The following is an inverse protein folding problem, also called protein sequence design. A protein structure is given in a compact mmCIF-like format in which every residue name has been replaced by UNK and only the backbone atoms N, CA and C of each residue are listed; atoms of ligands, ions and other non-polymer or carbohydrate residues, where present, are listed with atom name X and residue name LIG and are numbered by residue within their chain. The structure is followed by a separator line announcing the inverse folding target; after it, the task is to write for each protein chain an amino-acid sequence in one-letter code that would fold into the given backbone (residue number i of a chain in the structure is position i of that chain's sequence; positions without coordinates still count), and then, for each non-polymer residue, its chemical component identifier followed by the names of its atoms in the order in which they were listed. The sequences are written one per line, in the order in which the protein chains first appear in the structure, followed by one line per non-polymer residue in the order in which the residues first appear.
data_IF_300880016829
#
_entry.id   IF_300880016829
#
_cell.length_a   1.000
_cell.length_b   1.000
_cell.length_c   1.000
_cell.angle_alpha   90.00
_cell.angle_beta   90.00
_cell.angle_gamma   90.00
#
_symmetry.space_group_name_H-M   'P 1'
#
loop_
_entity.id
_entity.type
_entity.pdbx_description
1 polymer ?
#
# COMPACT_ATOMS: atom_id res chain seq x y z
N UNK A 1 19.21 91.66 17.29
CA UNK A 1 18.92 90.11 18.46
C UNK A 1 17.96 89.45 17.55
N UNK A 2 17.91 88.52 16.81
CA UNK A 2 16.64 87.67 16.42
C UNK A 2 17.23 86.34 17.18
N UNK A 3 16.86 85.25 17.88
CA UNK A 3 16.96 84.03 18.01
C UNK A 3 16.01 83.48 17.36
N UNK A 4 16.65 82.10 16.60
CA UNK A 4 16.12 81.10 15.77
C UNK A 4 15.87 80.18 16.53
N UNK A 5 14.83 79.45 16.59
CA UNK A 5 14.06 78.32 17.74
C UNK A 5 13.94 77.50 16.83
N UNK A 6 15.30 76.14 16.60
CA UNK A 6 15.32 74.91 15.69
C UNK A 6 14.15 73.95 16.46
N UNK A 7 12.93 73.68 15.88
CA UNK A 7 12.44 72.66 16.27
C UNK A 7 12.53 71.55 15.83
N UNK A 8 13.01 70.27 16.19
CA UNK A 8 13.40 69.35 16.02
C UNK A 8 12.17 68.01 15.88
N UNK A 9 12.05 67.89 15.20
CA UNK A 9 10.69 66.56 14.67
C UNK A 9 11.11 65.69 14.69
N UNK A 10 11.07 64.52 15.54
CA UNK A 10 11.22 63.32 15.57
C UNK A 10 10.12 62.76 14.92
N UNK A 11 10.52 61.71 14.16
CA UNK A 11 9.24 60.68 13.49
C UNK A 11 9.57 60.00 14.10
N UNK A 12 8.68 59.06 14.98
CA UNK A 12 8.88 57.61 15.21
C UNK A 12 8.40 57.28 14.64
N UNK A 13 9.26 56.09 13.50
CA UNK A 13 9.03 55.09 12.81
C UNK A 13 8.54 53.72 13.65
N UNK A 14 7.14 53.90 13.57
CA UNK A 14 6.45 52.08 14.22
C UNK A 14 6.28 51.26 13.08
N UNK A 15 7.77 50.65 13.15
CA UNK A 15 7.78 49.49 12.35
C UNK A 15 6.93 48.00 12.84
N UNK A 16 5.45 48.00 12.03
CA UNK A 16 4.92 46.92 12.33
C UNK A 16 5.01 45.83 11.92
N UNK A 17 5.56 45.34 12.60
CA UNK A 17 6.20 43.49 11.98
C UNK A 17 4.55 43.10 11.94
N UNK A 18 4.23 43.10 10.37
CA UNK A 18 3.25 41.64 10.60
C UNK A 18 3.83 40.59 10.39
N UNK A 19 3.19 39.89 11.50
CA UNK A 19 3.56 38.31 11.99
C UNK A 19 2.76 37.51 10.67
N UNK A 20 3.35 36.55 9.74
CA UNK A 20 2.74 36.21 8.77
C UNK A 20 1.82 35.18 9.42
N UNK A 21 0.61 35.05 9.42
CA UNK A 21 -0.47 34.30 9.64
C UNK A 21 0.51 32.70 8.86
N UNK A 22 0.90 31.52 9.33
CA UNK A 22 1.22 30.71 8.86
C UNK A 22 0.34 30.24 7.35
N UNK A 23 0.88 29.99 6.66
CA UNK A 23 -0.21 29.08 5.38
C UNK A 23 -0.77 27.97 6.13
N UNK A 24 -1.69 27.43 5.57
CA UNK A 24 -2.03 26.12 6.09
C UNK A 24 -1.46 25.04 6.06
N UNK A 25 -0.45 24.67 4.83
CA UNK A 25 0.67 23.48 4.44
C UNK A 25 2.08 23.92 6.35
N UNK A 26 1.89 25.23 6.59
CA UNK A 26 3.12 25.18 7.45
C UNK A 26 2.19 24.98 9.22
N UNK A 27 1.05 24.57 9.30
CA UNK A 27 0.86 24.81 9.90
C UNK A 27 0.72 23.14 10.41
N UNK A 28 1.07 22.28 9.58
CA UNK A 28 0.78 20.79 9.69
C UNK A 28 2.11 20.58 9.27
N UNK A 29 3.26 20.75 9.49
CA UNK A 29 4.41 20.68 8.73
C UNK A 29 5.16 19.42 9.70
N UNK A 30 5.21 19.45 10.97
CA UNK A 30 5.80 18.69 11.89
C UNK A 30 5.01 17.47 11.80
N UNK A 31 3.64 17.79 11.85
CA UNK A 31 2.35 16.55 11.33
C UNK A 31 2.42 15.65 10.24
N UNK A 32 3.27 16.51 9.15
CA UNK A 32 3.16 15.95 8.07
C UNK A 32 4.42 15.15 8.10
N UNK A 33 5.70 15.66 8.45
CA UNK A 33 6.94 14.81 8.84
C UNK A 33 6.57 13.60 9.62
N UNK A 34 5.94 13.62 10.68
CA UNK A 34 5.52 12.40 11.50
C UNK A 34 5.32 11.22 11.26
N UNK A 35 3.86 11.62 10.22
CA UNK A 35 3.33 11.20 8.69
C UNK A 35 3.84 10.03 8.32
N UNK A 36 5.12 10.86 7.38
CA UNK A 36 5.94 10.15 6.88
C UNK A 36 6.64 9.42 7.22
N UNK A 37 7.32 9.67 8.58
CA UNK A 37 8.25 8.73 8.80
C UNK A 37 7.48 7.89 9.48
N UNK A 38 5.88 7.72 9.92
CA UNK A 38 5.54 6.53 10.06
C UNK A 38 5.03 5.47 9.32
N UNK A 39 4.83 6.26 7.72
CA UNK A 39 4.68 5.43 7.04
C UNK A 39 6.25 4.47 6.58
N UNK A 40 7.29 5.22 6.32
CA UNK A 40 8.50 4.79 6.49
C UNK A 40 8.59 3.42 7.00
N UNK A 41 8.21 3.55 8.70
CA UNK A 41 8.04 2.51 9.85
C UNK A 41 7.06 1.62 9.28
N UNK A 42 5.98 1.32 8.84
CA UNK A 42 5.39 0.69 8.40
C UNK A 42 6.01 -0.45 7.35
N UNK A 43 6.45 0.27 5.97
CA UNK A 43 7.01 0.01 4.62
C UNK A 43 7.98 -1.24 5.11
N UNK A 44 8.87 -0.26 6.68
CA UNK A 44 9.72 -1.62 7.00
C UNK A 44 9.54 -2.58 7.86
N UNK A 45 8.06 -2.50 8.40
CA UNK A 45 7.59 -3.88 9.05
C UNK A 45 7.24 -4.54 7.86
N UNK A 46 6.26 -4.00 7.06
CA UNK A 46 5.83 -5.80 6.06
C UNK A 46 6.90 -5.53 5.63
N UNK A 47 7.80 -5.22 5.15
CA UNK A 47 9.12 -5.57 4.43
C UNK A 47 10.11 -7.08 5.08
N UNK A 48 10.05 -6.80 6.53
CA UNK A 48 10.72 -7.40 6.86
C UNK A 48 9.79 -8.47 7.45
N UNK A 49 8.79 -8.19 7.60
CA UNK A 49 7.54 -9.63 8.04
C UNK A 49 7.36 -9.36 9.76
N UNK A 50 7.82 -8.06 10.17
CA UNK A 50 7.63 -8.31 11.71
C UNK A 50 6.51 -7.00 12.13
N UNK A 51 5.54 -7.02 11.80
CA UNK A 51 4.44 -5.82 11.95
C UNK A 51 4.34 -5.28 13.52
N UNK A 52 5.23 -6.43 14.59
CA UNK A 52 4.88 -6.40 16.01
C UNK A 52 6.03 -4.77 16.10
N UNK A 53 6.72 -4.59 15.66
CA UNK A 53 7.54 -3.49 15.63
C UNK A 53 6.88 -2.09 15.88
N UNK A 54 5.52 -2.19 15.12
CA UNK A 54 4.90 -1.02 14.61
C UNK A 54 3.70 -0.73 16.03
N UNK A 55 3.93 -1.49 17.30
CA UNK A 55 2.96 -1.41 18.10
C UNK A 55 2.91 -0.34 18.89
N UNK A 56 3.83 0.66 18.62
CA UNK A 56 3.72 2.25 19.46
C UNK A 56 2.95 3.16 18.98
N UNK A 57 3.05 2.70 17.69
CA UNK A 57 1.76 3.15 16.69
C UNK A 57 0.56 2.73 15.91
N UNK A 58 0.04 1.76 16.25
CA UNK A 58 -1.00 1.60 16.29
C UNK A 58 -2.29 1.42 17.15
N UNK A 59 -2.91 1.67 17.52
CA UNK A 59 -4.32 1.80 18.49
C UNK A 59 -4.29 -0.16 18.65
N UNK A 60 -4.62 0.27 20.21
CA UNK A 60 -4.92 -1.47 20.34
C UNK A 60 -6.47 -2.22 19.88
N UNK A 61 -7.42 -1.36 19.60
CA UNK A 61 -8.33 -1.20 19.01
C UNK A 61 -8.46 -0.89 17.54
N UNK A 62 -6.78 -1.00 16.63
CA UNK A 62 -7.22 -0.68 15.51
C UNK A 62 -7.37 -1.62 14.38
N UNK A 63 -8.61 -1.65 13.57
CA UNK A 63 -8.90 -2.55 12.65
C UNK A 63 -8.16 -2.19 11.03
N UNK A 64 -7.86 -3.13 10.05
CA UNK A 64 -7.93 -3.65 9.00
C UNK A 64 -8.17 -4.01 8.18
N UNK A 65 -8.93 -3.79 6.92
CA UNK A 65 -9.13 -4.38 6.09
C UNK A 65 -8.42 -4.38 4.60
N UNK A 66 -8.04 -5.92 4.53
CA UNK A 66 -6.85 -6.08 3.82
C UNK A 66 -7.78 -6.03 2.07
N UNK A 67 -6.56 -6.25 1.05
CA UNK A 67 -7.01 -6.36 -0.39
C UNK A 67 -7.76 -7.70 -0.83
N UNK A 68 -7.51 -8.79 -0.11
CA UNK A 68 -8.25 -9.68 0.32
C UNK A 68 -9.85 -9.97 0.78
N UNK A 69 -10.19 -8.94 1.18
CA UNK A 69 -11.62 -8.89 1.77
C UNK A 69 -11.45 -9.52 3.37
N UNK A 70 -10.06 -9.75 3.89
CA UNK A 70 -10.20 -10.18 5.23
C UNK A 70 -10.02 -8.89 5.91
N UNK A 71 -10.84 -9.10 7.13
CA UNK A 71 -10.66 -7.73 8.20
C UNK A 71 -10.25 -8.25 9.12
N UNK A 72 -9.32 -7.94 10.32
CA UNK A 72 -8.75 -7.81 11.00
C UNK A 72 -8.95 -6.55 12.02
N UNK A 73 -8.97 -7.08 13.94
CA UNK A 73 -8.79 -5.96 14.57
C UNK A 73 -7.30 -6.63 15.72
N UNK A 74 -6.53 -5.27 15.97
CA UNK A 74 -5.38 -5.51 16.31
C UNK A 74 -4.32 -5.87 16.00
N UNK A 75 -2.78 -5.58 16.54
CA UNK A 75 -1.60 -5.99 15.63
C UNK A 75 -1.55 -7.39 16.17
N UNK A 76 -2.06 -7.89 16.87
CA UNK A 76 -1.57 -9.12 16.85
C UNK A 76 -2.77 -10.63 15.70
N UNK A 77 -3.64 -9.81 15.24
CA UNK A 77 -4.43 -10.33 14.50
C UNK A 77 -3.86 -9.74 13.03
N UNK A 78 -3.19 -8.31 13.14
CA UNK A 78 -2.82 -8.26 11.74
C UNK A 78 -1.49 -9.26 11.84
N UNK A 79 -0.62 -9.47 12.37
CA UNK A 79 0.64 -10.32 12.67
C UNK A 79 0.52 -11.06 12.26
N UNK A 80 -0.86 -12.34 12.46
CA UNK A 80 -0.97 -13.58 12.06
C UNK A 80 -2.08 -13.55 10.56
N UNK A 81 -2.69 -12.16 10.20
CA UNK A 81 -2.99 -12.41 8.48
C UNK A 81 -1.84 -12.46 7.57
N UNK A 82 -0.44 -11.57 8.06
CA UNK A 82 1.09 -11.51 7.34
C UNK A 82 1.33 -12.50 7.21
N UNK A 83 1.25 -13.47 8.63
CA UNK A 83 2.29 -14.95 8.35
C UNK A 83 1.22 -15.87 7.02
N UNK A 84 0.36 -15.47 7.40
CA UNK A 84 -0.97 -16.46 6.89
C UNK A 84 -0.23 -16.61 5.41
N UNK A 85 -0.20 -15.18 4.47
CA UNK A 85 -0.02 -14.50 3.09
C UNK A 85 1.16 -15.44 2.87
N UNK A 86 2.32 -15.20 3.81
CA UNK A 86 3.98 -15.99 3.42
C UNK A 86 3.16 -17.15 3.66
N UNK A 87 3.20 -17.93 4.32
CA UNK A 87 2.65 -19.27 4.31
C UNK A 87 1.77 -19.97 2.86
N UNK A 88 0.50 -19.25 2.26
CA UNK A 88 0.07 -18.88 0.63
C UNK A 88 1.40 -19.51 -0.05
N UNK A 89 2.34 -17.90 0.04
CA UNK A 89 3.67 -17.57 -1.52
C UNK A 89 4.16 -18.98 -1.07
N UNK A 90 4.21 -19.86 -0.54
CA UNK A 90 5.50 -21.10 -0.12
C UNK A 90 6.26 -20.69 0.72
N UNK A 91 7.58 -22.02 1.14
CA UNK A 91 8.61 -21.60 1.57
C UNK A 91 9.83 -20.91 0.67
N UNK A 92 10.46 -19.77 1.23
CA UNK A 92 11.30 -18.88 0.78
C UNK A 92 10.97 -17.99 -0.42
N UNK A 93 9.20 -17.52 0.04
CA UNK A 93 8.95 -16.46 -0.56
C UNK A 93 9.43 -15.05 -0.11
N UNK A 94 8.94 -14.54 -0.48
CA UNK A 94 9.13 -13.05 -0.11
C UNK A 94 7.64 -12.09 -0.74
N UNK A 95 7.44 -11.26 0.22
CA UNK A 95 6.79 -9.91 -0.43
C UNK A 95 6.90 -8.68 0.44
N UNK A 96 7.06 -7.97 -0.44
CA UNK A 96 7.23 -6.67 -0.38
C UNK A 96 6.51 -5.47 -0.74
N UNK A 97 6.45 -4.07 0.04
CA UNK A 97 5.79 -2.86 -0.23
C UNK A 97 6.67 -1.75 -0.59
N UNK A 98 6.62 -1.20 -1.73
CA UNK A 98 6.72 0.19 -1.97
C UNK A 98 5.80 1.22 -1.50
N UNK A 99 5.28 2.19 -0.25
CA UNK A 99 4.60 3.21 -0.13
C UNK A 99 4.82 4.60 -0.97
N UNK A 100 3.60 4.97 -1.63
CA UNK A 100 3.65 5.98 -1.64
C UNK A 100 2.49 7.06 -1.41
N UNK A 101 2.46 8.30 -0.38
CA UNK A 101 1.81 8.73 0.22
C UNK A 101 1.41 10.04 -0.67
N UNK A 102 -0.06 10.33 -0.78
CA UNK A 102 -0.47 11.44 -1.30
C UNK A 102 -0.61 12.29 0.16
N UNK A 103 -0.60 13.99 0.43
CA UNK A 103 -0.77 14.52 1.42
C UNK A 103 -1.92 14.31 2.24
N UNK A 104 -1.41 14.23 2.96
CA UNK A 104 -2.61 14.00 4.56
C UNK A 104 -3.30 14.93 4.94
N UNK A 105 -4.73 14.95 4.91
CA UNK A 105 -5.69 15.82 5.47
C UNK A 105 -5.78 15.71 6.89
N UNK A 106 -5.89 17.20 7.74
CA UNK A 106 -6.10 17.29 8.79
C UNK A 106 -6.73 17.55 9.67
N UNK A 107 -8.20 17.20 10.55
CA UNK A 107 -9.31 17.53 11.27
C UNK A 107 -8.84 17.38 12.62
N UNK A 108 -7.97 18.11 13.65
CA UNK A 108 -7.74 18.43 14.71
C UNK A 108 -6.82 17.18 15.44
N UNK A 109 -7.18 16.46 16.22
CA UNK A 109 -6.82 15.13 16.81
C UNK A 109 -6.91 13.73 15.50
N UNK A 110 -7.36 14.05 14.45
CA UNK A 110 -7.18 13.32 12.95
C UNK A 110 -6.62 13.12 12.07
N UNK A 111 -6.00 12.48 11.31
CA UNK A 111 -5.55 12.50 10.17
C UNK A 111 -5.99 11.13 9.19
N UNK A 112 -6.36 11.64 7.91
CA UNK A 112 -6.72 10.95 7.06
C UNK A 112 -5.52 11.06 6.11
N UNK A 113 -4.71 9.70 6.07
CA UNK A 113 -3.52 9.72 5.01
C UNK A 113 -4.34 8.55 3.69
N UNK A 114 -3.71 8.76 2.72
CA UNK A 114 -4.24 7.65 2.03
C UNK A 114 -2.79 7.68 0.47
N UNK A 115 -2.68 6.80 -0.22
CA UNK A 115 -1.82 6.87 -1.65
C UNK A 115 -1.84 5.78 -1.98
N UNK A 116 -0.73 5.28 -2.86
CA UNK A 116 -0.91 3.72 -3.41
C UNK A 116 0.82 3.03 -2.65
N UNK A 117 0.42 1.54 -2.85
CA UNK A 117 1.63 1.16 -2.64
C UNK A 117 2.26 -0.25 -3.98
N UNK A 118 3.35 0.20 -4.66
CA UNK A 118 3.59 -1.01 -5.09
C UNK A 118 4.10 -2.30 -4.59
N UNK A 119 3.39 -3.24 -4.77
CA UNK A 119 3.76 -4.78 -4.31
C UNK A 119 4.19 -5.48 -5.08
N UNK A 120 4.92 -6.41 -4.37
CA UNK A 120 6.05 -7.62 -5.48
C UNK A 120 5.55 -8.63 -4.04
N UNK A 121 5.05 -9.92 -5.03
CA UNK A 121 4.79 -11.30 -4.30
C UNK A 121 6.11 -11.93 -5.54
N UNK A 122 7.03 -12.56 -5.06
CA UNK A 122 7.41 -13.62 -5.31
C UNK A 122 7.36 -14.95 -4.54
N UNK A 123 6.63 -16.07 -5.22
CA UNK A 123 6.39 -17.06 -4.89
C UNK A 123 7.83 -17.98 -4.22
N UNK A 124 7.50 -19.04 -3.45
CA UNK A 124 8.28 -20.04 -3.23
C UNK A 124 8.94 -20.68 -4.72
N UNK A 125 8.18 -21.24 -5.48
CA UNK A 125 8.67 -21.47 -6.65
C UNK A 125 9.08 -20.80 -7.79
N UNK A 126 9.46 -19.52 -7.27
CA UNK A 126 10.60 -18.48 -8.08
C UNK A 126 9.59 -17.57 -9.26
N UNK A 127 7.92 -17.91 -9.09
CA UNK A 127 7.52 -16.94 -10.40
C UNK A 127 7.52 -15.59 -9.30
N UNK A 128 7.12 -14.47 -9.62
CA UNK A 128 6.86 -13.24 -8.83
C UNK A 128 5.71 -12.18 -9.73
N UNK A 129 5.18 -11.70 -8.72
CA UNK A 129 3.83 -10.90 -9.16
C UNK A 129 4.17 -9.95 -8.83
N UNK A 130 3.70 -8.31 -9.70
CA UNK A 130 4.03 -7.36 -9.25
C UNK A 130 2.43 -6.37 -9.14
N UNK A 131 2.21 -6.09 -8.64
CA UNK A 131 0.63 -5.01 -8.46
C UNK A 131 0.64 -4.27 -7.34
N UNK A 132 -0.62 -3.58 -8.18
CA UNK A 132 -0.41 -2.16 -7.36
C UNK A 132 -1.82 -2.43 -6.07
N UNK A 133 -2.04 -1.36 -5.05
CA UNK A 133 -2.78 -1.17 -4.40
C UNK A 133 -3.20 0.36 -4.01
N UNK A 134 -4.11 0.32 -3.02
CA UNK A 134 -4.63 1.52 -2.81
C UNK A 134 -5.03 1.68 -1.37
N UNK A 135 -4.48 2.51 -0.47
CA UNK A 135 -4.93 2.35 0.62
C UNK A 135 -5.60 3.76 1.67
N UNK A 136 -5.94 3.61 2.57
CA UNK A 136 -7.07 4.74 2.96
C UNK A 136 -6.35 4.78 4.20
N UNK A 137 -6.03 5.50 5.29
CA UNK A 137 -5.69 5.66 7.08
C UNK A 137 -6.08 6.42 7.39
N UNK A 138 -6.83 6.48 8.74
CA UNK A 138 -7.34 6.99 9.79
C UNK A 138 -6.50 7.01 10.88
N UNK A 139 -5.69 7.73 11.34
CA UNK A 139 -4.84 7.97 12.25
C UNK A 139 -5.26 9.15 12.87
N UNK A 140 -5.06 8.58 14.69
CA UNK A 140 -5.27 9.74 15.80
C UNK A 140 -4.19 10.65 16.37
N UNK A 141 -4.55 11.41 16.29
CA UNK A 141 -3.09 12.12 17.34
C UNK A 141 -3.20 11.76 19.22
N UNK A 142 -2.47 11.23 19.85
CA UNK A 142 -2.47 10.87 21.28
C UNK A 142 -1.38 11.43 22.43
N UNK A 143 -1.10 11.90 22.88
CA UNK A 143 -0.24 12.12 23.85
C UNK A 143 1.05 12.96 22.66
N UNK A 144 0.58 13.77 21.92
CA UNK A 144 1.61 14.19 20.53
C UNK A 144 2.07 13.12 19.83
N UNK A 145 1.55 12.01 19.80
CA UNK A 145 1.73 10.69 18.96
C UNK A 145 1.02 10.33 17.63
N UNK A 146 1.33 9.92 16.96
CA UNK A 146 0.26 9.83 15.56
C UNK A 146 0.34 8.02 15.26
N UNK A 147 -1.34 7.53 15.46
CA UNK A 147 -1.70 6.19 15.82
C UNK A 147 -2.60 5.74 14.74
N UNK A 148 -2.16 4.56 14.44
CA UNK A 148 -3.04 4.16 13.17
C UNK A 148 -4.20 3.84 14.17
N UNK A 149 -5.86 3.98 13.52
CA UNK A 149 -6.90 3.67 13.98
C UNK A 149 -7.18 2.67 13.19
N UNK A 150 -7.70 3.07 11.92
CA UNK A 150 -8.14 2.20 10.64
C UNK A 150 -7.02 2.39 9.57
N UNK A 151 -7.21 1.06 8.71
CA UNK A 151 -6.53 0.85 7.53
C UNK A 151 -7.45 0.45 6.30
N UNK A 152 -7.92 0.62 5.18
CA UNK A 152 -8.54 0.18 4.07
C UNK A 152 -7.40 -0.12 3.14
N UNK A 153 -6.98 -0.99 2.46
CA UNK A 153 -6.29 -1.93 1.30
C UNK A 153 -7.47 -2.19 0.01
N UNK A 154 -7.30 -1.66 -0.87
CA UNK A 154 -7.72 -2.01 -1.92
C UNK A 154 -7.07 -2.31 -3.31
N UNK A 155 -7.37 -3.78 -4.21
CA UNK A 155 -6.75 -3.69 -5.41
C UNK A 155 -7.77 -3.65 -6.78
N UNK A 156 -7.50 -3.43 -7.88
CA UNK A 156 -8.14 -3.92 -8.58
C UNK A 156 -8.68 -5.48 -8.92
N UNK A 157 -9.38 -5.58 -9.51
CA UNK A 157 -10.23 -7.63 -9.14
C UNK A 157 -9.84 -7.47 -10.38
N UNK A 158 -10.09 -6.90 -11.75
CA UNK A 158 -9.38 -7.28 -13.16
C UNK A 158 -8.08 -7.31 -13.19
N UNK A 159 -7.52 -6.54 -12.89
CA UNK A 159 -5.91 -6.48 -13.12
C UNK A 159 -4.96 -7.11 -11.40
N UNK A 160 -5.70 -8.34 -11.66
CA UNK A 160 -5.10 -9.56 -10.07
C UNK A 160 -3.86 -10.21 -10.79
N UNK A 161 -2.84 -10.31 -10.55
CA UNK A 161 -2.21 -11.25 -11.10
C UNK A 161 -2.76 -12.76 -10.77
N UNK A 162 -2.90 -12.70 -9.36
CA UNK A 162 -3.52 -13.96 -9.32
C UNK A 162 -4.89 -14.58 -9.80
N UNK A 163 -6.00 -13.60 -9.77
CA UNK A 163 -6.91 -13.91 -10.21
C UNK A 163 -6.59 -14.67 -11.70
N UNK A 164 -5.32 -13.31 -12.74
CA UNK A 164 -5.44 -13.70 -13.98
C UNK A 164 -4.50 -15.27 -13.97
N UNK A 165 -3.69 -15.61 -12.70
CA UNK A 165 -2.46 -16.58 -12.98
C UNK A 165 -3.91 -17.96 -12.95
N UNK A 166 -5.03 -17.83 -12.00
CA UNK A 166 -6.37 -18.83 -11.89
C UNK A 166 -6.65 -18.88 -12.97
N UNK A 167 -7.04 -17.54 -13.54
CA UNK A 167 -8.13 -18.13 -14.84
C UNK A 167 -7.34 -19.37 -16.11
N UNK A 168 -5.73 -18.33 -16.04
CA UNK A 168 -4.82 -19.26 -17.00
C UNK A 168 -4.86 -20.46 -16.99
N UNK A 169 -4.74 -20.74 -15.80
CA UNK A 169 -4.80 -22.43 -15.15
C UNK A 169 -5.85 -23.61 -15.36
N UNK A 170 -6.87 -22.53 -15.21
CA UNK A 170 -8.38 -23.15 -15.76
C UNK A 170 -8.31 -23.20 -17.19
N UNK A 171 -8.03 -22.44 -17.86
CA UNK A 171 -8.25 -22.48 -19.50
C UNK A 171 -7.09 -23.58 -19.93
N UNK A 172 -6.07 -23.82 -19.23
CA UNK A 172 -5.05 -24.91 -19.99
C UNK A 172 -5.92 -26.50 -19.10
N UNK A 173 -5.82 -26.56 -18.21
CA UNK A 173 -7.13 -27.63 -17.56
C UNK A 173 -8.49 -27.94 -18.66
N UNK A 174 -8.60 -26.81 -19.09
CA UNK A 174 -10.21 -27.33 -19.88
C UNK A 174 -9.45 -27.35 -21.19
N UNK A 175 -9.15 -27.17 -22.11
CA UNK A 175 -7.99 -27.60 -23.19
C UNK A 175 -7.81 -28.73 -23.32
N UNK A 176 -6.50 -29.07 -22.25
CA UNK A 176 -6.09 -30.55 -22.28
C UNK A 176 -6.84 -32.01 -22.82
N UNK A 177 -8.04 -31.97 -21.82
CA UNK A 177 -8.96 -32.79 -22.83
C UNK A 177 -8.81 -32.87 -24.40
N UNK A 178 -9.58 -31.87 -25.27
CA UNK A 178 -9.44 -31.49 -26.40
C UNK A 178 -8.28 -31.55 -27.04
N UNK A 179 -7.01 -31.51 -26.91
CA UNK A 179 -5.91 -31.41 -26.91
C UNK A 179 -5.18 -33.44 -27.26
N UNK A 180 -5.72 -33.76 -26.52
CA UNK A 180 -5.52 -35.05 -25.82
C UNK A 180 -6.49 -35.86 -27.25
N UNK A 181 -7.36 -35.57 -26.99
CA UNK A 181 -8.35 -36.26 -28.18
C UNK A 181 -8.12 -36.05 -29.67
N UNK A 182 -7.55 -34.65 -29.79
CA UNK A 182 -7.10 -34.55 -31.30
C UNK A 182 -5.89 -35.55 -31.45
N UNK A 183 -4.77 -35.78 -30.65
CA UNK A 183 -3.67 -35.83 -30.87
C UNK A 183 -4.23 -37.43 -30.80
N UNK A 184 -4.85 -37.90 -30.69
CA UNK A 184 -5.19 -39.79 -30.20
C UNK A 184 -5.80 -39.49 -31.51
N UNK A 185 -6.81 -38.96 -32.06
CA UNK A 185 -7.53 -39.35 -34.02
C UNK A 185 -6.59 -38.70 -34.77
N UNK A 186 -5.45 -37.96 -34.37
CA UNK A 186 -4.86 -37.76 -35.58
C UNK A 186 -3.49 -39.09 -35.69
N UNK A 187 -3.57 -39.63 -34.36
CA UNK A 187 -2.61 -41.01 -34.55
C UNK A 187 -3.39 -42.30 -35.69
N UNK A 188 -4.69 -42.16 -34.94
CA UNK A 188 -5.53 -43.44 -35.72
C UNK A 188 -5.99 -43.00 -36.64
N UNK A 189 -6.06 -42.15 -37.10
CA UNK A 189 -6.23 -41.60 -38.99
C UNK A 189 -5.01 -42.07 -39.56
N UNK A 190 -3.54 -41.75 -38.99
CA UNK A 190 -2.28 -42.01 -39.80
C UNK A 190 -2.89 -43.36 -39.95
N UNK A 191 -2.93 -44.57 -38.78
CA UNK A 191 -2.18 -46.04 -38.07
C UNK A 191 -3.36 -46.30 -39.61
N UNK A 192 -4.69 -45.75 -39.98
CA UNK A 192 -5.92 -46.27 -40.64
C UNK A 192 -5.37 -46.53 -42.36
N UNK A 193 -4.73 -44.75 -42.61
CA UNK A 193 -4.22 -44.66 -44.15
C UNK A 193 -2.91 -45.45 -44.60
N UNK A 194 -2.07 -45.79 -43.60
CA UNK A 194 -0.99 -46.79 -44.14
C UNK A 194 -1.37 -48.18 -43.72
N UNK A 195 -2.77 -48.50 -43.60
CA UNK A 195 -3.46 -50.14 -43.56
C UNK A 195 -4.12 -50.14 -44.86
N UNK A 196 -4.30 -48.59 -45.46
CA UNK A 196 -5.17 -48.62 -46.84
C UNK A 196 -4.01 -48.35 -48.06
N UNK A 197 -2.66 -48.26 -47.96
CA UNK A 197 -2.00 -48.26 -49.06
C UNK A 197 -1.19 -49.50 -49.08
N UNK A 198 -1.42 -50.96 -48.49
CA UNK A 198 -0.72 -52.01 -48.25
C UNK A 198 -1.72 -52.74 -48.79
N UNK A 199 -2.75 -52.77 -49.63
CA UNK A 199 -3.65 -53.71 -49.95
C UNK A 199 -3.51 -53.30 -51.50
#
# INVERSE_FOLDING_TARGET
MTRSTHLLIHLLCVSAAFAQTPTSDDAHAEDRAALRELGAKYEQAINSGNLRTLAPSIEPEASAVFATNDEVQGLDAMQKYFDSIKERLGKGSSYTVKLTPDPAEFFGDIALAHGRSDETAKLGSGAEYRFITHWTAVLRKDGGSWKAQRLHVSMDPFDNPAITARLQLRTWIAAAPGALAAAVAFVLGRASRRRASTK
#
